data_IF_058132731655
#
_entry.id   IF_058132731655
#
_cell.length_a   1.000
_cell.length_b   1.000
_cell.length_c   1.000
_cell.angle_alpha   90.00
_cell.angle_beta   90.00
_cell.angle_gamma   90.00
#
_symmetry.space_group_name_H-M   'P 1'
#
loop_
_entity.id
_entity.type
_entity.pdbx_description
1 polymer ?
#
# COMPACT_ATOMS: atom_id res chain seq x y z
N UNK A 1 -51.00 -31.03 -16.32
CA UNK A 1 -49.40 -31.52 -15.98
C UNK A 1 -48.71 -29.95 -16.30
N UNK A 2 -48.50 -29.00 -15.14
CA UNK A 2 -47.72 -28.13 -15.45
C UNK A 2 -46.10 -28.51 -14.95
N UNK A 3 -45.51 -28.38 -16.67
CA UNK A 3 -43.98 -28.44 -16.36
C UNK A 3 -43.07 -27.07 -15.66
N UNK A 4 -42.49 -27.11 -14.40
CA UNK A 4 -41.82 -25.83 -13.96
C UNK A 4 -40.13 -26.27 -14.82
N UNK A 5 -40.16 -25.77 -15.75
CA UNK A 5 -38.76 -25.79 -16.01
C UNK A 5 -37.84 -24.84 -14.94
N UNK A 6 -36.91 -25.17 -14.07
CA UNK A 6 -36.50 -23.92 -13.11
C UNK A 6 -34.86 -24.46 -13.91
N UNK A 7 -34.94 -22.61 -14.42
CA UNK A 7 -33.32 -22.40 -14.86
C UNK A 7 -32.36 -22.16 -14.12
N UNK A 8 -31.21 -22.66 -13.49
CA UNK A 8 -30.50 -22.09 -12.55
C UNK A 8 -29.26 -21.30 -13.20
N UNK A 9 -29.48 -20.25 -13.38
CA UNK A 9 -28.26 -19.02 -13.42
C UNK A 9 -27.56 -19.50 -12.62
N UNK A 10 -26.25 -19.82 -12.86
CA UNK A 10 -24.85 -19.53 -12.42
C UNK A 10 -24.30 -18.28 -12.79
N UNK A 11 -24.28 -17.84 -11.50
CA UNK A 11 -23.71 -16.27 -11.19
C UNK A 11 -22.22 -16.68 -11.34
N UNK A 12 -21.30 -16.38 -12.39
CA UNK A 12 -19.78 -16.63 -12.24
C UNK A 12 -19.81 -15.43 -11.64
N UNK A 13 -19.52 -15.61 -10.51
CA UNK A 13 -18.21 -14.52 -9.87
C UNK A 13 -16.71 -14.07 -10.22
N UNK A 14 -16.30 -13.97 -11.14
CA UNK A 14 -14.87 -13.19 -11.93
C UNK A 14 -14.63 -12.67 -10.41
N UNK A 15 -13.96 -13.22 -9.36
CA UNK A 15 -13.43 -12.49 -8.65
C UNK A 15 -12.34 -12.02 -8.94
N UNK A 16 -12.12 -11.05 -9.40
CA UNK A 16 -10.96 -9.83 -9.90
C UNK A 16 -9.78 -10.34 -8.70
N UNK A 17 -8.80 -10.41 -9.50
CA UNK A 17 -7.81 -10.94 -7.94
C UNK A 17 -7.34 -9.50 -8.13
N UNK A 18 -7.73 -8.54 -7.08
CA UNK A 18 -7.19 -7.59 -6.24
C UNK A 18 -5.93 -7.99 -5.76
N UNK A 19 -4.90 -7.62 -5.94
CA UNK A 19 -3.36 -7.46 -5.60
C UNK A 19 -3.65 -6.44 -4.07
N UNK A 20 -3.23 -7.33 -3.58
CA UNK A 20 -3.24 -6.30 -2.20
C UNK A 20 -2.37 -5.24 -2.32
N UNK A 21 -2.78 -3.97 -2.12
CA UNK A 21 -1.94 -2.53 -1.61
C UNK A 21 -2.01 -2.40 -0.07
N UNK A 22 -0.79 -1.52 -0.23
CA UNK A 22 -1.28 -1.32 1.62
C UNK A 22 -0.58 0.40 1.74
N UNK A 23 -0.97 0.92 0.86
CA UNK A 23 -0.62 2.52 1.07
C UNK A 23 -1.91 3.21 1.54
N UNK A 24 -2.03 4.19 2.55
CA UNK A 24 -2.88 5.07 2.97
C UNK A 24 -3.95 3.85 3.02
N UNK A 25 -4.05 2.86 4.20
CA UNK A 25 -5.02 2.16 4.26
C UNK A 25 -6.38 3.01 5.06
N UNK A 26 -6.13 3.75 5.75
CA UNK A 26 -7.06 4.53 6.19
C UNK A 26 -8.32 5.89 5.41
N UNK A 27 -7.39 5.86 4.04
CA UNK A 27 -7.97 7.31 3.14
C UNK A 27 -7.94 8.14 3.64
N UNK A 28 -6.49 8.40 4.50
CA UNK A 28 -6.31 10.20 4.75
C UNK A 28 -5.78 11.42 3.79
N UNK A 29 -5.38 10.70 2.78
CA UNK A 29 -4.99 11.52 1.68
C UNK A 29 -3.56 11.49 1.35
N UNK A 30 -2.89 10.39 2.36
CA UNK A 30 -1.62 10.15 2.25
C UNK A 30 -0.71 9.07 1.26
N UNK A 31 -1.15 9.55 0.46
CA UNK A 31 -0.97 8.42 -1.24
C UNK A 31 0.03 9.23 -1.91
N UNK A 32 0.73 10.83 -2.03
CA UNK A 32 1.08 11.13 -2.76
C UNK A 32 2.22 11.58 -2.59
N UNK A 33 2.82 11.52 -4.17
CA UNK A 33 4.70 12.14 -3.77
C UNK A 33 4.32 13.00 -4.66
N UNK A 34 5.37 13.52 -4.90
CA UNK A 34 5.59 14.91 -5.84
C UNK A 34 6.81 15.51 -6.42
N UNK A 35 6.64 15.67 -7.80
CA UNK A 35 7.98 15.68 -8.94
C UNK A 35 7.62 17.10 -9.40
N UNK A 36 8.78 17.97 -9.22
CA UNK A 36 8.77 18.94 -9.72
C UNK A 36 8.22 19.49 -11.51
N UNK A 37 8.49 18.24 -12.44
CA UNK A 37 8.51 18.28 -13.79
C UNK A 37 7.08 17.72 -14.09
N UNK A 38 6.65 16.93 -13.12
CA UNK A 38 5.62 16.25 -13.14
C UNK A 38 4.48 15.90 -12.07
N UNK A 39 4.17 17.04 -11.35
CA UNK A 39 2.93 16.97 -10.47
C UNK A 39 3.24 16.13 -9.74
N UNK A 40 1.54 15.85 -8.97
CA UNK A 40 1.40 14.76 -8.31
C UNK A 40 1.68 13.20 -8.76
N UNK A 41 2.25 12.49 -7.80
CA UNK A 41 2.12 10.69 -8.11
C UNK A 41 1.41 10.07 -7.15
N UNK A 42 0.09 9.62 -7.44
CA UNK A 42 -0.80 8.89 -6.56
C UNK A 42 -0.33 7.02 -6.59
N UNK A 43 -0.10 6.83 -5.68
CA UNK A 43 0.50 5.28 -4.98
C UNK A 43 -0.53 4.82 -5.04
N UNK A 44 -1.72 5.03 -4.50
CA UNK A 44 -3.14 4.16 -4.29
C UNK A 44 -3.87 4.68 -5.38
N UNK A 45 -3.60 4.58 -7.04
CA UNK A 45 -4.88 5.05 -7.82
C UNK A 45 -5.94 4.65 -7.92
N UNK A 46 -6.77 3.59 -7.29
CA UNK A 46 -7.48 2.86 -6.55
C UNK A 46 -8.62 2.41 -8.12
N UNK A 47 -7.80 2.07 -9.05
CA UNK A 47 -7.80 1.09 -10.24
C UNK A 47 -7.89 -0.10 -10.06
N UNK A 48 -8.37 -1.32 -10.07
CA UNK A 48 -8.31 -2.80 -10.47
C UNK A 48 -6.95 -3.37 -10.84
N UNK A 49 -5.94 -3.42 -10.09
CA UNK A 49 -4.54 -4.42 -10.48
C UNK A 49 -3.54 -2.74 -10.71
N UNK A 50 -3.96 -1.47 -9.53
CA UNK A 50 -3.18 -0.81 -9.66
C UNK A 50 -2.86 -0.46 -8.03
N UNK A 51 -1.96 0.60 -7.86
CA UNK A 51 -1.55 0.75 -6.06
C UNK A 51 -0.45 0.07 -5.86
N UNK A 52 0.14 -0.03 -4.33
CA UNK A 52 1.36 -0.13 -4.08
C UNK A 52 0.83 -0.99 -2.99
N UNK A 53 2.25 -2.34 -3.56
CA UNK A 53 2.67 -2.98 -2.01
C UNK A 53 3.72 -3.17 -1.71
N UNK A 54 4.06 -2.79 -0.33
CA UNK A 54 4.96 -3.07 0.04
C UNK A 54 5.40 -4.08 1.30
N UNK A 55 6.56 -4.65 0.73
CA UNK A 55 6.96 -5.92 1.13
C UNK A 55 8.09 -5.82 1.92
N UNK A 56 8.48 -6.84 2.82
CA UNK A 56 9.68 -6.98 3.36
C UNK A 56 11.68 -6.52 2.65
N UNK A 57 10.76 -7.15 1.05
CA UNK A 57 12.42 -7.32 0.34
C UNK A 57 11.73 -6.61 -1.07
N UNK A 58 10.80 -5.91 -1.38
CA UNK A 58 10.36 -5.10 -2.54
C UNK A 58 9.24 -4.43 -2.42
N UNK A 59 9.09 -3.75 -3.29
CA UNK A 59 7.81 -2.51 -3.82
C UNK A 59 7.63 -3.01 -5.24
N UNK A 60 6.41 -3.62 -4.73
CA UNK A 60 5.49 -4.16 -6.30
C UNK A 60 4.35 -2.85 -6.68
N UNK A 61 4.11 -3.13 -8.05
CA UNK A 61 2.69 -2.39 -7.96
C UNK A 61 2.32 -1.49 -9.20
N UNK A 62 1.47 -0.52 -9.50
CA UNK A 62 1.40 0.55 -10.42
C UNK A 62 0.87 1.65 -9.74
N UNK A 63 1.77 2.90 -10.06
CA UNK A 63 1.47 4.48 -9.71
C UNK A 63 1.01 4.88 -10.91
N UNK A 64 0.25 6.34 -10.54
CA UNK A 64 -0.17 7.20 -11.76
C UNK A 64 0.53 8.53 -11.34
N UNK A 65 1.56 8.88 -12.44
CA UNK A 65 1.70 10.66 -12.34
C UNK A 65 0.71 11.56 -13.10
N UNK A 66 0.20 12.22 -12.52
CA UNK A 66 -0.90 13.15 -13.47
C UNK A 66 -0.71 13.10 -15.03
N UNK A 67 0.74 14.29 -14.58
CA UNK A 67 1.22 14.50 -16.42
C UNK A 67 1.70 13.29 -17.29
N UNK A 68 1.60 11.97 -16.53
CA UNK A 68 3.37 11.65 -16.73
C UNK A 68 2.90 9.82 -17.29
N UNK A 69 1.24 9.60 -16.88
CA UNK A 69 0.94 8.48 -17.05
C UNK A 69 1.22 7.31 -16.00
N UNK A 70 1.41 6.06 -15.73
CA UNK A 70 1.27 4.68 -15.47
C UNK A 70 3.08 4.80 -15.24
N UNK A 71 3.33 4.06 -14.00
CA UNK A 71 4.88 4.22 -13.58
C UNK A 71 4.37 2.18 -12.78
N UNK A 72 5.10 1.24 -13.19
CA UNK A 72 5.52 0.21 -12.63
C UNK A 72 6.59 0.38 -11.78
N UNK A 73 6.30 -0.44 -10.27
CA UNK A 73 7.39 -0.58 -9.58
C UNK A 73 7.81 -1.77 -9.91
N UNK A 74 8.00 -2.50 -10.17
CA UNK A 74 8.44 -3.82 -10.40
C UNK A 74 8.51 -4.20 -12.27
N UNK A 75 9.29 -3.70 -12.42
CA UNK A 75 9.14 -3.80 -14.29
C UNK A 75 10.22 -5.59 -14.22
N UNK A 76 9.91 -6.47 -15.21
CA UNK A 76 9.81 -7.95 -15.41
C UNK A 76 11.27 -7.49 -15.58
N UNK A 77 11.91 -7.03 -16.30
CA UNK A 77 13.97 -6.80 -16.52
C UNK A 77 14.02 -5.58 -16.66
N UNK A 78 15.81 -5.59 -15.66
CA UNK A 78 16.60 -4.62 -15.65
C UNK A 78 15.92 -3.61 -14.66
N UNK A 79 14.74 -3.73 -13.85
CA UNK A 79 14.72 -2.90 -12.56
C UNK A 79 13.64 -3.57 -11.50
N UNK A 80 13.14 -3.13 -10.98
CA UNK A 80 11.86 -3.13 -9.35
C UNK A 80 12.58 -2.35 -8.43
N UNK A 81 11.90 -1.67 -7.85
CA UNK A 81 12.08 -0.75 -6.67
C UNK A 81 12.21 -2.14 -5.16
N UNK A 82 13.41 -2.39 -4.13
CA UNK A 82 13.80 -3.52 -3.94
C UNK A 82 14.09 -2.51 -2.41
N UNK A 83 13.45 -3.05 -0.92
CA UNK A 83 13.54 -2.93 -0.22
C UNK A 83 14.60 -3.64 0.82
N UNK A 84 15.26 -2.86 1.38
CA UNK A 84 16.01 -4.36 2.25
C UNK A 84 16.03 -4.57 3.63
N UNK A 85 14.59 -4.44 3.57
CA UNK A 85 13.99 -4.78 5.15
C UNK A 85 14.18 -4.08 6.25
N UNK A 86 14.80 -2.75 6.59
CA UNK A 86 15.01 -2.02 7.38
C UNK A 86 14.40 -0.26 6.57
N UNK A 87 13.53 -0.27 5.52
CA UNK A 87 13.18 0.48 4.78
C UNK A 87 14.31 1.23 3.81
N UNK A 88 14.97 1.13 3.90
CA UNK A 88 16.09 1.54 2.66
C UNK A 88 15.41 1.14 1.21
N UNK A 89 14.61 1.74 0.30
CA UNK A 89 14.80 1.43 -0.67
C UNK A 89 15.99 1.71 -1.94
N UNK A 90 15.60 1.01 -3.03
CA UNK A 90 16.76 0.99 -4.00
C UNK A 90 16.33 0.58 -5.38
N UNK A 91 17.18 0.40 -6.38
CA UNK A 91 16.75 -0.34 -7.44
C UNK A 91 15.85 0.90 -8.49
N UNK A 92 15.08 0.55 -9.26
CA UNK A 92 14.49 1.43 -10.46
C UNK A 92 12.97 0.83 -10.36
N UNK A 93 12.40 2.00 -10.84
CA UNK A 93 10.79 1.82 -11.24
C UNK A 93 11.21 2.77 -12.44
N UNK A 94 9.98 2.44 -13.77
CA UNK A 94 9.90 2.27 -15.30
C UNK A 94 8.52 2.97 -15.13
N UNK A 95 8.77 4.45 -16.02
CA UNK A 95 7.14 5.08 -16.22
C UNK A 95 7.25 5.12 -17.80
N UNK A 96 6.04 4.83 -18.17
CA UNK A 96 5.99 4.69 -19.89
C UNK A 96 6.53 5.76 -20.60
N UNK A 97 5.98 6.72 -20.22
CA UNK A 97 6.36 8.16 -20.86
C UNK A 97 8.25 9.01 -20.41
N UNK A 98 8.53 8.48 -19.11
CA UNK A 98 9.56 8.91 -18.47
C UNK A 98 11.21 8.28 -18.76
N UNK A 99 10.63 6.98 -18.82
CA UNK A 99 12.03 5.90 -18.38
C UNK A 99 12.58 5.16 -17.28
N UNK A 100 13.48 4.96 -16.74
CA UNK A 100 13.75 4.88 -15.22
C UNK A 100 13.32 6.25 -14.32
N UNK A 101 13.32 5.58 -13.33
CA UNK A 101 13.57 6.60 -11.83
C UNK A 101 14.09 6.01 -10.90
N UNK A 102 15.06 6.16 -10.45
CA UNK A 102 16.13 5.53 -9.63
C UNK A 102 15.48 5.82 -8.05
N UNK A 103 15.56 4.88 -6.95
CA UNK A 103 15.00 4.90 -5.87
C UNK A 103 16.31 5.20 -5.05
N UNK A 104 17.69 4.93 -5.14
CA UNK A 104 18.60 5.32 -4.71
C UNK A 104 19.79 6.21 -5.23
N UNK A 105 19.43 7.41 -5.70
CA UNK A 105 20.65 8.06 -6.68
C UNK A 105 21.18 8.50 -5.56
N UNK A 106 22.52 9.47 -5.92
CA UNK A 106 23.29 9.80 -5.51
C UNK A 106 22.98 11.37 -5.10
N UNK A 107 22.87 11.79 -3.69
CA UNK A 107 22.28 12.67 -2.91
C UNK A 107 20.87 12.89 -2.97
N UNK A 108 20.55 11.67 -3.01
CA UNK A 108 18.70 11.36 -2.72
C UNK A 108 18.52 9.78 -1.84
N UNK A 109 17.60 9.24 -2.61
CA UNK A 109 17.44 7.93 -1.48
C UNK A 109 16.09 7.82 -1.06
N UNK A 110 15.18 7.17 -1.31
CA UNK A 110 13.67 7.22 -0.87
C UNK A 110 13.89 6.13 0.71
N UNK A 111 13.25 6.17 1.81
CA UNK A 111 12.48 5.52 3.18
C UNK A 111 11.88 5.78 3.18
N UNK A 112 11.45 4.48 4.13
CA UNK A 112 10.27 4.08 4.96
C UNK A 112 10.65 4.32 6.27
N UNK A 113 9.65 5.11 7.28
CA UNK A 113 10.11 4.87 8.81
C UNK A 113 9.35 3.76 9.14
N UNK A 114 9.85 3.65 11.06
CA UNK A 114 8.61 3.03 11.46
C UNK A 114 7.40 3.06 12.18
N UNK A 115 7.20 3.86 11.42
CA UNK A 115 5.59 4.71 11.00
C UNK A 115 5.11 4.36 9.69
N UNK A 116 5.21 4.29 8.87
CA UNK A 116 5.07 3.59 7.62
C UNK A 116 5.34 5.15 6.96
N UNK A 117 6.19 6.31 7.13
CA UNK A 117 5.89 6.80 6.12
C UNK A 117 7.22 7.21 5.07
N UNK A 118 7.11 7.59 4.14
CA UNK A 118 8.13 7.86 2.95
C UNK A 118 8.71 8.98 3.25
N UNK A 119 9.91 8.86 2.98
CA UNK A 119 10.26 10.31 2.97
C UNK A 119 11.72 10.32 2.01
N UNK A 120 12.21 11.23 1.37
CA UNK A 120 13.55 11.38 0.68
C UNK A 120 13.40 11.67 -0.41
N UNK A 121 14.21 11.44 -1.35
CA UNK A 121 13.69 11.64 -3.26
C UNK A 121 14.28 10.65 -4.11
N UNK A 122 13.67 10.33 -4.83
CA UNK A 122 13.78 9.30 -5.91
C UNK A 122 14.40 10.63 -7.35
N UNK A 123 14.58 10.29 -8.26
CA UNK A 123 15.26 10.47 -9.45
C UNK A 123 14.94 10.06 -10.83
N UNK A 124 14.74 10.44 -11.63
CA UNK A 124 14.48 10.08 -13.24
C UNK A 124 14.83 10.98 -14.29
N UNK A 125 15.57 10.42 -14.75
CA UNK A 125 16.46 11.51 -15.87
C UNK A 125 15.43 12.56 -16.58
N UNK A 126 14.58 12.24 -16.99
CA UNK A 126 13.27 13.14 -18.07
C UNK A 126 12.82 13.72 -17.09
N UNK A 127 12.39 13.69 -15.60
CA UNK A 127 11.78 14.47 -14.63
C UNK A 127 12.19 15.37 -13.75
N UNK A 128 13.57 14.60 -13.31
CA UNK A 128 14.10 15.35 -12.11
C UNK A 128 13.94 14.73 -11.26
N UNK A 129 13.71 15.17 -9.50
CA UNK A 129 13.49 15.12 -8.36
C UNK A 129 12.00 14.71 -8.16
N UNK A 130 11.39 13.35 -7.32
CA UNK A 130 10.23 12.92 -6.86
C UNK A 130 10.72 13.06 -5.53
N UNK A 131 9.70 13.88 -5.03
CA UNK A 131 9.85 14.34 -3.42
C UNK A 131 8.78 13.11 -2.56
N UNK A 132 9.25 12.39 -1.79
CA UNK A 132 7.76 12.11 -0.71
C UNK A 132 8.35 12.62 0.60
N UNK A 133 9.09 13.42 1.17
CA UNK A 133 8.57 14.10 2.26
C UNK A 133 7.12 14.56 2.43
N UNK A 134 6.31 14.11 3.75
CA UNK A 134 5.28 14.27 4.24
C UNK A 134 5.32 15.64 4.45
N UNK A 135 6.31 16.32 5.21
CA UNK A 135 6.81 17.47 5.80
C UNK A 135 6.88 18.99 5.24
N UNK A 136 7.07 18.17 3.70
CA UNK A 136 7.20 19.15 2.14
C UNK A 136 5.83 19.18 0.76
N UNK A 137 4.93 18.42 1.31
CA UNK A 137 3.53 18.01 0.82
C UNK A 137 2.42 18.35 1.45
N UNK A 138 2.58 19.35 2.80
CA UNK A 138 1.28 19.73 3.56
C UNK A 138 1.02 18.32 4.06
N UNK A 139 1.61 17.75 4.68
CA UNK A 139 1.12 16.24 5.06
C UNK A 139 0.36 15.28 4.52
N UNK A 140 0.58 15.49 3.08
CA UNK A 140 0.11 14.27 2.01
C UNK A 140 1.05 13.36 1.22
N UNK A 141 2.05 13.06 2.25
CA UNK A 141 3.24 11.98 1.73
C UNK A 141 2.80 10.44 1.67
N UNK A 142 3.33 10.08 1.02
CA UNK A 142 3.07 8.47 1.00
C UNK A 142 3.31 7.65 1.98
N UNK A 143 2.19 7.37 2.88
CA UNK A 143 2.15 6.18 3.77
C UNK A 143 1.66 4.93 3.48
N UNK A 144 2.31 3.72 3.70
CA UNK A 144 1.90 2.63 4.39
C UNK A 144 1.67 1.99 5.38
N UNK A 145 0.73 1.25 5.00
CA UNK A 145 0.14 0.57 6.65
C UNK A 145 1.06 -0.42 7.58
N UNK A 146 1.15 0.59 8.57
CA UNK A 146 2.11 0.02 10.10
C UNK A 146 0.76 -0.45 11.28
N UNK A 147 1.24 -1.88 11.73
CA UNK A 147 0.23 -2.20 12.46
C UNK A 147 1.33 -2.28 13.76
N UNK A 148 1.46 -1.19 14.87
CA UNK A 148 2.54 -1.12 15.80
C UNK A 148 1.70 -1.87 17.34
N UNK A 149 2.35 -1.44 18.18
CA UNK A 149 2.12 -2.18 19.54
C UNK A 149 1.00 -1.34 20.31
N UNK A 150 0.34 -0.32 19.72
CA UNK A 150 -0.57 0.26 19.93
C UNK A 150 -1.67 0.02 19.50
N UNK A 151 -1.51 -0.27 18.17
CA UNK A 151 -3.01 -0.93 17.37
C UNK A 151 -3.15 -2.19 17.70
N UNK A 152 -2.16 -3.29 18.78
CA UNK A 152 -2.29 -4.56 19.26
C UNK A 152 -2.58 -4.30 20.60
N UNK A 153 -2.43 -3.36 21.35
CA UNK A 153 -2.69 -3.13 22.74
C UNK A 153 -4.37 -1.84 22.25
N UNK A 154 -4.60 -1.47 21.37
CA UNK A 154 -6.15 -0.97 21.30
C UNK A 154 -7.35 -2.39 20.86
N UNK A 155 -6.35 -3.40 20.18
CA UNK A 155 -7.30 -4.66 19.61
C UNK A 155 -7.47 -5.11 20.90
N UNK A 156 -6.34 -5.27 21.73
CA UNK A 156 -6.63 -5.65 22.88
C UNK A 156 -7.91 -5.67 24.02
N UNK A 157 -7.49 -4.29 24.13
CA UNK A 157 -8.32 -3.64 25.16
C UNK A 157 -9.90 -3.17 24.49
N UNK A 158 -9.82 -3.68 23.40
CA UNK A 158 -11.25 -3.24 22.74
C UNK A 158 -11.80 -4.53 22.66
N UNK A 159 -11.24 -5.96 22.23
CA UNK A 159 -11.31 -7.05 22.91
C UNK A 159 -12.20 -7.85 24.22
N UNK A 160 -11.43 -7.01 25.17
CA UNK A 160 -12.10 -7.20 26.57
C UNK A 160 -13.57 -6.07 27.07
N UNK A 161 -13.70 -5.06 25.51
CA UNK A 161 -14.83 -4.92 25.98
C UNK A 161 -15.79 -5.48 24.43
N UNK A 162 -17.16 -6.29 24.94
CA UNK A 162 -18.00 -6.43 23.71
C UNK A 162 -19.05 -5.36 23.17
N UNK A 163 -19.27 -5.12 21.92
CA UNK A 163 -20.49 -4.96 21.80
C UNK A 163 -20.79 -3.91 20.23
N UNK A 164 -22.28 -3.59 19.83
CA UNK A 164 -22.10 -3.39 18.74
C UNK A 164 -21.58 -1.83 18.41
N UNK A 165 -20.84 -1.42 17.56
CA UNK A 165 -20.14 -0.33 17.54
C UNK A 165 -18.58 0.19 17.58
N UNK A 166 -18.17 -0.58 17.58
CA UNK A 166 -16.27 -0.70 18.18
C UNK A 166 -15.45 -1.04 16.50
N UNK A 167 -14.85 -0.60 16.90
CA UNK A 167 -13.66 -0.58 15.26
C UNK A 167 -12.78 -2.06 15.18
N UNK A 168 -12.85 -2.98 16.59
CA UNK A 168 -12.59 -4.32 16.51
C UNK A 168 -13.32 -5.52 15.86
N UNK A 169 -14.45 -4.89 15.81
CA UNK A 169 -15.54 -5.93 15.57
C UNK A 169 -15.60 -5.95 13.35
N UNK A 170 -14.42 -6.80 13.27
CA UNK A 170 -14.02 -6.63 12.18
C UNK A 170 -14.49 -8.14 11.01
N UNK A 171 -15.29 -8.97 12.01
CA UNK A 171 -16.22 -10.09 11.37
C UNK A 171 -17.75 -9.53 10.97
N UNK A 172 -18.13 -8.67 11.47
CA UNK A 172 -19.30 -7.96 11.70
C UNK A 172 -20.62 -8.85 11.95
N UNK A 173 -20.15 -9.15 13.23
CA UNK A 173 -21.27 -10.26 13.57
C UNK A 173 -21.85 -9.44 15.03
N UNK A 174 -21.19 -8.52 15.57
CA UNK A 174 -21.70 -7.32 16.85
C UNK A 174 -21.05 -8.18 18.08
N UNK A 175 -19.99 -9.47 18.07
CA UNK A 175 -18.98 -10.02 18.96
C UNK A 175 -17.54 -9.27 18.99
N UNK A 176 -16.84 -8.96 19.83
CA UNK A 176 -15.28 -9.17 19.41
C UNK A 176 -14.99 -10.67 19.89
N UNK A 177 -14.80 -11.15 19.21
CA UNK A 177 -13.67 -12.81 19.66
C UNK A 177 -12.78 -13.10 18.33
N UNK A 178 -12.49 -14.33 18.84
CA UNK A 178 -11.47 -14.90 18.14
C UNK A 178 -11.15 -15.26 16.33
N UNK A 179 -12.35 -14.80 15.87
CA UNK A 179 -12.61 -14.69 14.48
C UNK A 179 -12.05 -13.45 14.16
N UNK A 180 -12.48 -11.89 14.82
CA UNK A 180 -12.40 -10.76 14.51
C UNK A 180 -10.79 -10.56 15.07
N UNK A 181 -9.96 -11.47 16.10
CA UNK A 181 -8.76 -11.62 16.07
C UNK A 181 -7.70 -12.45 14.78
N UNK A 182 -8.57 -13.46 14.24
CA UNK A 182 -7.72 -13.90 13.08
C UNK A 182 -7.85 -13.22 11.63
N UNK A 183 -9.05 -12.30 11.60
CA UNK A 183 -9.03 -10.99 10.76
C UNK A 183 -7.45 -10.13 10.85
N UNK A 184 -7.34 -9.72 12.29
CA UNK A 184 -6.65 -8.55 12.88
C UNK A 184 -4.93 -9.54 12.25
N UNK A 185 -5.06 -10.26 12.70
CA UNK A 185 -3.26 -11.41 12.72
C UNK A 185 -3.37 -11.55 10.90
N UNK A 186 -4.88 -12.11 9.95
CA UNK A 186 -4.26 -12.19 8.61
C UNK A 186 -3.58 -10.22 8.02
N UNK A 187 -4.83 -9.03 8.32
CA UNK A 187 -3.93 -8.04 8.04
C UNK A 187 -2.62 -7.74 8.43
N UNK A 188 -2.43 -8.04 9.88
CA UNK A 188 -0.83 -7.97 10.21
C UNK A 188 0.15 -8.71 9.43
N UNK A 189 -0.38 -9.69 8.89
CA UNK A 189 0.33 -10.74 7.89
C UNK A 189 0.72 -10.37 6.59
N UNK A 190 -0.60 -10.35 5.97
CA UNK A 190 -0.86 -9.78 4.54
C UNK A 190 -0.01 -8.65 4.47
N UNK A 191 -0.19 -6.92 5.24
CA UNK A 191 0.01 -6.09 4.84
C UNK A 191 1.30 -5.50 5.73
N UNK A 192 1.37 -6.21 6.78
CA UNK A 192 2.87 -5.94 7.52
C UNK A 192 3.76 -7.43 7.40
N UNK A 193 4.07 -8.13 6.50
CA UNK A 193 4.32 -9.55 6.90
C UNK A 193 5.90 -9.13 7.38
N UNK A 194 6.53 -9.99 8.64
CA UNK A 194 7.49 -9.82 8.55
C UNK A 194 7.39 -9.10 10.38
N UNK A 195 6.61 -9.29 11.43
CA UNK A 195 7.25 -8.77 12.79
C UNK A 195 8.28 -7.21 12.59
N UNK A 196 8.38 -6.58 12.61
CA UNK A 196 9.36 -5.39 12.42
C UNK A 196 9.90 -6.01 14.24
N UNK A 197 11.56 -6.29 13.73
CA UNK A 197 12.14 -6.42 15.21
C UNK A 197 13.18 -5.35 14.85
N UNK A 198 12.52 -4.20 15.87
CA UNK A 198 13.65 -3.08 15.74
C UNK A 198 14.13 -3.41 17.03
N UNK A 199 14.99 -4.50 17.15
CA UNK A 199 16.24 -4.18 18.40
C UNK A 199 16.96 -3.58 17.89
#
# INVERSE_FOLDING_TARGET
MKNKLCLLILILFSAGITIAENIDPQNTDNQFAYGENVGWINFEPGQTGSGVLVESDKVTGYIWGENIGWINLSPNTYGGVINDGLGHLSGFAWGENVGWINFDPDYGGVSIDINGNFSGYAWGENIGWVNFDSSELSGQGVEVCVVNYQDLATMAEQWLKSGRGWSADLYLDSNIDFQDFNILAIYWMDYCPDNWSLN
#
